data_IF_005847217809
#
_entry.id   IF_005847217809
#
_cell.length_a   1.000
_cell.length_b   1.000
_cell.length_c   1.000
_cell.angle_alpha   90.00
_cell.angle_beta   90.00
_cell.angle_gamma   90.00
#
_symmetry.space_group_name_H-M   'P 1'
#
loop_
_entity.id
_entity.type
_entity.pdbx_description
1 polymer ?
#
# COMPACT_ATOMS: atom_id res chain seq x y z
N UNK A 1 8.97 26.53 -8.68
CA UNK A 1 8.22 25.93 -9.49
C UNK A 1 7.36 25.48 -8.74
N UNK A 2 5.94 25.83 -8.78
CA UNK A 2 5.21 24.95 -8.02
C UNK A 2 4.36 23.88 -9.50
N UNK A 3 4.60 22.53 -8.86
CA UNK A 3 4.27 22.00 -10.06
C UNK A 3 3.17 21.55 -9.50
N UNK A 4 1.83 21.42 -10.28
CA UNK A 4 0.53 21.86 -10.21
C UNK A 4 0.26 19.78 -10.33
N UNK A 5 0.31 19.36 -9.44
CA UNK A 5 0.39 18.10 -9.03
C UNK A 5 -1.10 18.44 -8.02
N UNK A 6 -1.74 16.69 -8.22
CA UNK A 6 -2.77 16.79 -7.59
C UNK A 6 -2.52 16.40 -6.36
N UNK A 7 -3.25 16.75 -5.00
CA UNK A 7 -3.06 16.07 -3.86
C UNK A 7 -2.70 14.99 -3.76
N UNK A 8 -4.27 14.13 -4.58
CA UNK A 8 -4.33 12.89 -4.56
C UNK A 8 -3.36 12.42 -5.14
N UNK A 9 -2.80 12.88 -5.81
CA UNK A 9 -1.26 12.28 -6.52
C UNK A 9 -0.05 12.16 -5.54
N UNK A 10 -0.01 13.38 -4.78
CA UNK A 10 1.03 13.24 -3.97
C UNK A 10 0.77 12.61 -2.62
N UNK A 11 -0.25 11.95 -2.58
CA UNK A 11 -0.45 11.36 -1.29
C UNK A 11 -0.79 10.17 -1.46
N UNK A 12 -1.27 9.64 -2.36
CA UNK A 12 -1.58 8.26 -2.91
C UNK A 12 -0.63 7.70 -3.67
N UNK A 13 0.47 8.31 -4.72
CA UNK A 13 1.96 7.99 -5.82
C UNK A 13 2.74 8.08 -4.89
N UNK A 14 2.90 9.24 -4.50
CA UNK A 14 4.91 9.81 -3.80
C UNK A 14 4.89 9.28 -2.39
N UNK A 15 3.89 9.51 -1.80
CA UNK A 15 3.82 9.68 -0.18
C UNK A 15 4.12 8.03 0.57
N UNK A 16 3.69 7.07 -0.39
CA UNK A 16 4.03 5.65 -0.33
C UNK A 16 5.04 4.85 -0.54
N UNK A 17 5.44 5.66 -1.60
CA UNK A 17 7.05 5.51 -2.15
C UNK A 17 8.03 5.48 -1.38
N UNK A 18 8.04 6.81 -0.76
CA UNK A 18 9.01 7.20 0.10
C UNK A 18 8.92 6.39 1.39
N UNK A 19 7.72 6.68 1.87
CA UNK A 19 7.20 6.06 3.10
C UNK A 19 7.62 4.39 3.49
N UNK A 20 7.43 3.52 2.25
CA UNK A 20 7.54 1.90 1.98
C UNK A 20 8.73 2.02 1.61
N UNK A 21 9.81 2.57 1.20
CA UNK A 21 11.08 2.30 0.65
C UNK A 21 11.93 1.57 0.94
N UNK A 22 12.12 1.34 2.49
CA UNK A 22 12.73 0.39 3.08
C UNK A 22 12.28 -0.71 3.15
N UNK A 23 10.91 -1.04 3.43
CA UNK A 23 10.41 -2.04 3.53
C UNK A 23 10.12 -2.97 2.11
N UNK A 24 9.85 -2.23 0.91
CA UNK A 24 9.90 -2.46 -0.25
C UNK A 24 11.55 -3.52 -0.46
N UNK A 25 12.83 -2.55 -0.46
CA UNK A 25 13.49 -2.91 -0.20
C UNK A 25 13.96 -4.53 0.27
N UNK A 26 13.50 -4.32 1.79
CA UNK A 26 13.60 -5.84 2.51
C UNK A 26 12.74 -7.01 1.89
N UNK A 27 11.96 -6.61 1.16
CA UNK A 27 10.66 -7.43 0.99
C UNK A 27 11.49 -8.38 -0.75
N UNK A 28 12.25 -7.10 -1.62
CA UNK A 28 13.19 -7.86 -2.67
C UNK A 28 14.11 -8.50 -2.48
N UNK A 29 14.96 -7.80 -1.44
CA UNK A 29 16.12 -8.39 -0.90
C UNK A 29 15.76 -10.15 -0.36
N UNK A 30 14.68 -10.01 0.44
CA UNK A 30 13.98 -11.49 1.05
C UNK A 30 13.74 -12.26 -0.22
N UNK A 31 12.75 -11.94 -0.82
CA UNK A 31 12.94 -12.72 -2.39
C UNK A 31 14.12 -12.91 -3.29
N UNK A 32 14.68 -12.47 -3.42
CA UNK A 32 15.97 -12.83 -4.01
C UNK A 32 16.79 -13.99 -3.15
N UNK A 33 16.78 -14.25 -2.28
CA UNK A 33 17.21 -14.70 -0.81
C UNK A 33 16.34 -16.30 -1.19
N UNK A 34 15.83 -16.65 -2.09
CA UNK A 34 14.50 -17.34 -1.92
C UNK A 34 13.12 -17.71 -0.77
N UNK A 35 13.30 -16.41 -0.05
CA UNK A 35 12.38 -16.78 0.93
C UNK A 35 11.10 -15.58 0.82
N UNK A 36 10.62 -16.53 -0.21
CA UNK A 36 9.27 -15.89 -0.71
C UNK A 36 8.08 -15.45 0.51
N UNK A 37 8.08 -16.62 1.68
CA UNK A 37 6.77 -16.63 2.78
C UNK A 37 7.44 -15.02 3.51
N UNK A 38 8.67 -14.66 3.99
CA UNK A 38 9.01 -13.73 4.20
C UNK A 38 8.94 -12.22 3.57
N UNK A 39 8.77 -12.42 2.41
CA UNK A 39 8.65 -11.35 1.35
C UNK A 39 6.99 -10.77 1.24
N UNK A 40 6.54 -12.02 1.49
CA UNK A 40 5.11 -11.63 1.83
C UNK A 40 4.60 -11.15 2.41
N UNK A 41 5.27 -11.96 4.19
CA UNK A 41 4.82 -11.53 5.30
C UNK A 41 5.07 -10.05 5.23
N UNK A 42 6.40 -9.06 4.59
CA UNK A 42 6.58 -8.52 5.05
C UNK A 42 5.65 -7.18 4.70
N UNK A 43 5.13 -7.70 2.98
CA UNK A 43 4.36 -7.09 2.02
C UNK A 43 2.75 -6.52 2.77
N UNK A 44 2.43 -8.04 2.93
CA UNK A 44 1.21 -7.81 3.52
C UNK A 44 0.69 -7.38 5.54
N UNK A 45 2.21 -7.80 5.81
CA UNK A 45 1.90 -7.09 7.29
C UNK A 45 1.88 -5.72 7.42
N UNK A 46 2.93 -4.98 6.23
CA UNK A 46 3.01 -3.43 6.09
C UNK A 46 1.67 -2.77 5.44
N UNK A 47 0.89 -3.48 5.01
CA UNK A 47 -0.67 -3.20 3.79
C UNK A 47 -1.36 -2.93 4.97
N UNK A 48 -1.23 -4.63 5.72
CA UNK A 48 -2.53 -4.59 7.24
C UNK A 48 -2.10 -3.77 8.30
N UNK A 49 -0.81 -3.26 8.83
CA UNK A 49 -0.59 -2.49 9.59
C UNK A 49 -0.90 -0.74 9.21
N UNK A 50 -1.07 0.09 7.69
CA UNK A 50 -1.53 0.56 7.03
C UNK A 50 -2.94 0.96 7.08
N UNK A 51 -3.36 -0.07 6.83
CA UNK A 51 -5.09 0.02 6.92
C UNK A 51 -5.92 -0.44 8.21
N UNK A 52 -5.21 -1.09 9.45
CA UNK A 52 -5.93 -1.40 10.56
C UNK A 52 -5.34 -0.79 11.82
N UNK A 53 -4.06 0.02 11.34
CA UNK A 53 -3.70 0.99 12.28
C UNK A 53 -3.43 2.64 11.63
N UNK A 54 -2.52 2.55 10.89
CA UNK A 54 -2.29 4.32 10.50
C UNK A 54 -3.53 4.79 10.19
N UNK A 55 -4.39 4.23 9.80
CA UNK A 55 -5.31 4.97 8.78
C UNK A 55 -6.81 5.40 10.01
N UNK A 56 -6.80 4.64 10.96
CA UNK A 56 -7.81 5.03 11.77
C UNK A 56 -7.17 5.93 12.75
N UNK A 57 -6.08 5.88 13.28
CA UNK A 57 -5.16 6.51 14.18
C UNK A 57 -5.23 7.70 13.25
N UNK A 58 -4.86 8.22 11.79
CA UNK A 58 -4.83 9.31 11.51
C UNK A 58 -6.37 10.01 11.52
N UNK A 59 -7.18 9.25 11.60
CA UNK A 59 -8.54 10.29 11.69
C UNK A 59 -9.03 10.59 13.17
N UNK A 60 -8.60 9.57 14.10
CA UNK A 60 -8.51 10.30 15.74
C UNK A 60 -7.80 11.40 16.09
N UNK A 61 -6.73 11.09 15.46
CA UNK A 61 -5.52 12.81 16.13
C UNK A 61 -6.27 13.89 15.13
N UNK A 62 -6.91 13.78 13.88
CA UNK A 62 -7.70 14.80 12.85
C UNK A 62 -8.92 15.32 14.04
N UNK A 63 -9.33 14.18 14.69
CA UNK A 63 -10.44 14.83 15.55
C UNK A 63 -10.08 15.39 17.34
N UNK A 64 -8.89 14.86 17.24
CA UNK A 64 -8.21 15.89 18.23
C UNK A 64 -7.72 16.95 17.67
N UNK A 65 -7.04 17.57 17.03
CA UNK A 65 -7.10 18.96 16.13
C UNK A 65 -8.30 19.35 15.69
N UNK A 66 -9.46 19.16 15.77
CA UNK A 66 -10.93 19.74 15.30
C UNK A 66 -10.81 20.40 13.77
N UNK A 67 -10.16 18.90 13.21
CA UNK A 67 -10.12 18.77 11.60
C UNK A 67 -11.01 17.74 11.45
N UNK A 68 -12.16 18.01 10.63
CA UNK A 68 -13.08 16.94 10.57
C UNK A 68 -12.64 15.86 9.28
N UNK A 69 -11.81 14.66 9.68
CA UNK A 69 -11.06 13.44 9.00
C UNK A 69 -12.47 12.50 9.18
N UNK A 70 -12.35 12.04 8.01
CA UNK A 70 -13.23 11.11 7.41
C UNK A 70 -12.32 9.39 6.45
N UNK A 71 -13.25 8.99 6.33
CA UNK A 71 -12.88 7.33 5.49
C UNK A 71 -13.79 7.83 3.91
N UNK A 72 -13.64 9.12 3.77
CA UNK A 72 -14.48 9.78 2.70
C UNK A 72 -13.85 9.35 1.76
N UNK A 73 -13.01 7.94 0.99
CA UNK A 73 -12.42 8.60 -0.17
C UNK A 73 -12.93 8.78 -1.17
N UNK A 74 -12.53 9.28 -2.42
CA UNK A 74 -13.15 9.10 -3.57
C UNK A 74 -13.93 7.94 -4.30
N UNK A 75 -14.52 8.00 -5.02
CA UNK A 75 -15.28 6.48 -5.66
C UNK A 75 -14.53 5.77 -6.30
N UNK A 76 -13.26 6.84 -7.29
CA UNK A 76 -12.20 5.94 -7.72
C UNK A 76 -11.36 5.73 -7.22
N UNK A 77 -10.93 6.27 -6.35
CA UNK A 77 -9.42 5.47 -5.00
C UNK A 77 -10.10 4.66 -4.80
N UNK A 78 -11.66 4.17 -4.17
CA UNK A 78 -11.76 3.33 -3.61
C UNK A 78 -12.12 2.29 -4.33
N UNK A 79 -12.56 2.10 -5.21
CA UNK A 79 -13.02 1.42 -6.63
C UNK A 79 -11.33 0.49 -6.63
N UNK A 80 -10.48 1.30 -7.35
CA UNK A 80 -8.80 0.88 -7.55
C UNK A 80 -8.42 0.23 -6.73
N UNK A 81 -8.51 1.09 -5.23
CA UNK A 81 -8.26 -0.16 -4.12
C UNK A 81 -8.54 -1.70 -3.69
N UNK A 82 -10.24 -1.17 -3.63
CA UNK A 82 -10.34 -2.83 -3.96
C UNK A 82 -10.50 -3.59 -4.48
N UNK A 83 -9.90 -3.60 -6.57
CA UNK A 83 -9.47 -4.20 -7.12
C UNK A 83 -8.51 -4.26 -6.82
N UNK A 84 -7.59 -3.46 -6.57
CA UNK A 84 -6.14 -4.27 -6.09
C UNK A 84 -6.02 -4.90 -5.29
N UNK A 85 -6.75 -4.85 -4.14
CA UNK A 85 -6.89 -5.92 -3.05
C UNK A 85 -7.32 -6.99 -4.04
N UNK A 86 -7.99 -7.56 -4.27
CA UNK A 86 -8.34 -9.05 -4.98
C UNK A 86 -7.87 -9.71 -6.22
N UNK A 87 -7.45 -8.45 -6.72
CA UNK A 87 -6.10 -9.16 -7.54
C UNK A 87 -4.82 -9.55 -6.88
N UNK A 88 -4.25 -8.74 -5.84
CA UNK A 88 -3.07 -9.25 -5.40
C UNK A 88 -3.60 -10.56 -4.57
N UNK A 89 -4.52 -10.54 -3.79
CA UNK A 89 -4.99 -11.77 -2.74
C UNK A 89 -5.40 -13.09 -3.90
N UNK A 90 -5.46 -12.77 -5.54
CA UNK A 90 -6.03 -13.69 -5.96
C UNK A 90 -4.63 -14.17 -6.81
N UNK A 91 -3.48 -13.48 -6.98
CA UNK A 91 -1.94 -13.46 -7.35
C UNK A 91 -1.25 -14.52 -6.13
N UNK A 92 -1.50 -14.08 -4.94
CA UNK A 92 -1.19 -14.67 -3.84
C UNK A 92 -1.34 -15.92 -3.43
N UNK A 93 -2.71 -16.28 -3.77
CA UNK A 93 -3.08 -17.39 -2.66
C UNK A 93 -2.25 -18.78 -3.34
N UNK A 94 -1.49 -18.68 -4.04
CA UNK A 94 -0.66 -19.94 -4.51
C UNK A 94 0.24 -20.24 -3.85
N UNK A 95 0.95 -19.41 -2.85
CA UNK A 95 1.81 -19.04 -2.24
C UNK A 95 3.53 -19.18 -2.80
N UNK A 96 3.48 -19.22 -4.59
CA UNK A 96 4.40 -18.82 -4.83
C UNK A 96 4.15 -18.12 -5.87
N UNK A 97 5.68 -17.18 -5.85
CA UNK A 97 5.43 -16.09 -7.35
C UNK A 97 6.29 -16.63 -8.30
N UNK A 98 5.84 -15.86 -9.26
CA UNK A 98 6.35 -16.20 -10.79
C UNK A 98 6.96 -14.83 -10.90
N UNK A 99 7.99 -14.73 -12.33
CA UNK A 99 8.18 -13.38 -13.00
C UNK A 99 7.15 -12.83 -13.59
N UNK A 100 6.22 -13.80 -14.15
CA UNK A 100 4.94 -13.23 -14.92
C UNK A 100 4.23 -12.82 -14.01
N UNK A 101 3.99 -12.93 -13.29
CA UNK A 101 2.92 -12.45 -12.09
C UNK A 101 3.42 -11.34 -11.26
N UNK A 102 4.80 -11.03 -12.04
CA UNK A 102 5.30 -10.07 -10.98
C UNK A 102 5.58 -8.75 -11.62
N UNK A 103 5.28 -8.84 -13.35
CA UNK A 103 5.62 -7.91 -14.41
C UNK A 103 3.94 -7.56 -14.17
N UNK A 104 2.87 -8.49 -14.22
CA UNK A 104 1.45 -7.95 -13.62
C UNK A 104 1.23 -7.38 -12.49
N UNK A 105 1.74 -7.29 -11.87
CA UNK A 105 1.14 -6.44 -10.65
C UNK A 105 2.17 -5.48 -10.87
N UNK A 106 3.25 -5.00 -11.39
CA UNK A 106 3.77 -3.89 -11.34
C UNK A 106 3.46 -2.47 -12.45
#
# INVERSE_FOLDING_TARGET
AEYNMPYAFIGLILLPIVGNAAEHTTAVTAAYHDLMDLSMGVAIGSSTQVALFVIPYSVIIGWCYGVPMGLDFNLFSTTVFLLSVFIASGVLSDGSGNWFEGTMLC
#
